data_IF_999142235642
#
_entry.id   IF_999142235642
#
_cell.length_a   1.000
_cell.length_b   1.000
_cell.length_c   1.000
_cell.angle_alpha   90.00
_cell.angle_beta   90.00
_cell.angle_gamma   90.00
#
_symmetry.space_group_name_H-M   'P 1'
#
loop_
_entity.id
_entity.type
_entity.pdbx_description
1 polymer ?
#
# COMPACT_ATOMS: atom_id res chain seq x y z
N UNK A 1 -2.34 9.11 -5.37
CA UNK A 1 -1.50 9.92 -4.82
C UNK A 1 -1.28 11.15 -3.96
N UNK A 2 -1.01 12.07 -5.47
CA UNK A 2 -0.46 13.58 -5.04
C UNK A 2 -1.55 14.56 -4.37
N UNK A 3 -2.74 14.31 -4.70
CA UNK A 3 -3.69 15.23 -3.92
C UNK A 3 -3.45 14.55 -2.39
N UNK A 4 -3.69 13.28 -2.36
CA UNK A 4 -3.36 12.94 -0.84
C UNK A 4 -2.28 13.65 0.04
N UNK A 5 -1.10 13.49 -0.89
CA UNK A 5 0.18 14.14 -0.46
C UNK A 5 0.47 15.62 -0.27
N UNK A 6 -0.32 16.24 -0.97
CA UNK A 6 -0.80 17.62 -0.80
C UNK A 6 -2.00 17.96 0.20
N UNK A 7 -3.00 17.49 0.39
CA UNK A 7 -3.93 17.42 1.55
C UNK A 7 -2.99 17.20 2.68
N UNK A 8 -2.28 16.20 2.75
CA UNK A 8 -1.74 15.94 4.23
C UNK A 8 -0.77 17.12 4.94
N UNK A 9 -0.02 17.63 3.56
CA UNK A 9 1.31 18.74 3.99
C UNK A 9 0.54 20.34 4.12
N UNK A 10 -0.60 20.39 3.36
CA UNK A 10 -1.39 21.09 3.15
C UNK A 10 -2.62 21.60 3.92
N UNK A 11 -3.17 20.60 4.19
CA UNK A 11 -4.75 20.78 5.77
C UNK A 11 -4.36 19.80 6.81
N UNK A 12 -3.95 18.82 6.42
CA UNK A 12 -3.88 17.49 7.72
C UNK A 12 -3.04 18.00 8.64
N UNK A 13 -1.20 18.00 8.35
CA UNK A 13 -0.31 18.44 8.56
C UNK A 13 -0.75 19.50 9.60
N UNK A 14 -0.90 20.78 9.13
CA UNK A 14 -0.91 22.15 9.92
C UNK A 14 -2.17 22.09 10.56
N UNK A 15 -2.98 21.35 10.13
CA UNK A 15 -4.34 21.45 11.49
C UNK A 15 -3.93 20.90 12.86
N UNK A 16 -3.19 19.65 12.67
CA UNK A 16 -2.68 19.00 13.65
C UNK A 16 -1.45 19.84 14.40
N UNK A 17 -0.44 20.62 13.76
CA UNK A 17 0.23 21.55 14.12
C UNK A 17 -0.12 22.62 15.08
N UNK A 18 -1.41 23.27 14.37
CA UNK A 18 -2.39 24.26 15.30
C UNK A 18 -2.67 23.50 16.57
N UNK A 19 -3.64 22.35 16.45
CA UNK A 19 -3.88 21.92 17.65
C UNK A 19 -2.60 21.54 18.89
N UNK A 20 -1.92 20.88 18.46
CA UNK A 20 -0.34 20.91 19.22
C UNK A 20 0.03 22.08 19.86
N UNK A 21 0.26 22.99 19.18
CA UNK A 21 1.37 24.35 19.11
C UNK A 21 0.61 25.58 19.05
N UNK A 22 -0.65 25.88 18.71
CA UNK A 22 -0.95 26.90 18.80
C UNK A 22 -1.04 27.46 17.19
N UNK A 23 0.51 27.33 16.72
CA UNK A 23 0.43 28.39 15.78
C UNK A 23 1.09 27.47 14.49
N UNK A 24 0.52 27.53 13.10
CA UNK A 24 1.10 27.01 11.75
C UNK A 24 2.26 27.75 11.19
N UNK A 25 2.68 28.99 11.39
CA UNK A 25 3.25 29.99 10.79
C UNK A 25 4.87 29.85 10.67
N UNK A 26 5.47 28.98 11.86
CA UNK A 26 7.30 28.04 11.50
C UNK A 26 6.78 27.14 10.89
N UNK A 27 6.20 26.28 10.80
CA UNK A 27 5.92 25.22 9.24
C UNK A 27 5.11 25.63 8.08
N UNK A 28 4.91 26.42 7.82
CA UNK A 28 4.51 26.99 6.92
C UNK A 28 5.59 27.71 5.98
N UNK A 29 6.25 29.06 6.83
CA UNK A 29 7.61 29.33 6.79
C UNK A 29 8.81 28.59 6.34
N UNK A 30 8.66 27.02 6.70
CA UNK A 30 10.22 26.76 6.60
C UNK A 30 9.92 25.81 5.16
N UNK A 31 9.04 25.94 4.24
CA UNK A 31 9.66 25.11 2.69
C UNK A 31 8.70 23.37 3.51
N UNK A 32 8.89 23.05 4.74
CA UNK A 32 9.26 21.66 4.85
C UNK A 32 7.41 21.02 4.07
N UNK A 33 5.93 21.53 4.00
CA UNK A 33 5.34 20.85 3.50
C UNK A 33 5.13 21.12 1.68
N UNK A 34 6.06 21.92 1.26
CA UNK A 34 6.05 21.95 -0.55
C UNK A 34 7.07 20.63 -0.54
N UNK A 35 8.57 20.45 0.10
CA UNK A 35 9.60 19.35 -0.16
C UNK A 35 9.16 18.25 0.35
N UNK A 36 7.50 18.06 1.52
CA UNK A 36 7.34 16.99 1.72
C UNK A 36 6.17 16.60 0.14
N UNK A 37 5.52 17.21 -0.13
CA UNK A 37 5.34 17.41 -1.75
C UNK A 37 5.77 16.89 -2.67
N UNK A 38 6.80 17.23 -2.76
CA UNK A 38 7.52 16.88 -3.97
C UNK A 38 8.77 15.59 -3.79
N UNK A 39 9.20 15.35 -2.49
CA UNK A 39 9.53 14.34 -2.15
C UNK A 39 8.69 12.63 -2.07
N UNK A 40 7.46 13.19 -1.57
CA UNK A 40 6.65 11.76 -1.60
C UNK A 40 5.83 11.33 -3.24
N UNK A 41 5.42 12.59 -3.91
CA UNK A 41 5.70 12.90 -5.25
C UNK A 41 6.44 12.18 -6.20
N UNK A 42 7.39 12.01 -5.84
CA UNK A 42 9.15 11.83 -6.63
C UNK A 42 9.08 10.58 -5.86
N UNK A 43 7.76 9.51 -5.17
CA UNK A 43 8.58 8.28 -4.20
C UNK A 43 9.70 8.31 -3.91
N UNK A 44 10.20 9.60 -3.48
CA UNK A 44 11.52 9.62 -2.01
C UNK A 44 11.11 9.34 -0.51
N UNK A 45 9.69 8.54 -0.42
CA UNK A 45 9.42 8.09 0.74
C UNK A 45 10.47 7.32 1.53
N UNK A 46 11.13 6.34 0.85
CA UNK A 46 12.00 5.73 1.86
C UNK A 46 13.41 6.32 2.79
N UNK A 47 13.30 7.74 2.43
CA UNK A 47 14.84 8.18 2.92
C UNK A 47 14.20 9.64 2.90
N UNK A 48 13.00 10.24 3.46
CA UNK A 48 12.09 11.50 3.45
C UNK A 48 11.37 11.48 4.42
N UNK A 49 10.91 11.28 5.83
CA UNK A 49 9.85 11.22 6.55
C UNK A 49 9.17 12.51 6.57
N UNK A 50 9.36 13.53 6.42
CA UNK A 50 9.24 14.69 7.14
C UNK A 50 8.46 16.11 6.75
N UNK A 51 7.70 16.15 7.79
CA UNK A 51 7.02 17.20 7.80
C UNK A 51 7.69 18.24 9.04
N UNK A 52 8.81 19.34 8.93
CA UNK A 52 9.31 19.98 10.12
C UNK A 52 9.02 18.92 11.48
N UNK A 53 9.85 17.76 11.55
CA UNK A 53 9.79 17.17 13.02
C UNK A 53 8.03 17.30 13.48
N UNK A 54 7.26 16.77 12.88
CA UNK A 54 5.80 16.87 13.58
C UNK A 54 5.16 15.79 12.55
N UNK A 55 3.99 14.91 13.46
CA UNK A 55 3.63 15.55 14.38
C UNK A 55 4.40 14.87 16.07
N UNK A 56 4.08 15.53 17.29
CA UNK A 56 4.92 15.17 18.33
C UNK A 56 4.23 14.32 18.92
N UNK A 57 4.60 14.04 20.41
CA UNK A 57 3.43 13.28 21.37
C UNK A 57 2.53 12.46 21.59
N UNK A 58 3.05 11.83 19.87
CA UNK A 58 2.00 10.72 19.77
C UNK A 58 2.66 8.98 19.65
N UNK A 59 2.02 7.76 19.28
CA UNK A 59 2.27 7.04 19.14
C UNK A 59 3.67 6.02 18.08
N UNK A 60 3.28 7.46 17.07
CA UNK A 60 4.24 7.48 15.79
C UNK A 60 4.46 8.85 15.75
N UNK A 61 5.77 9.41 16.01
CA UNK A 61 5.87 10.16 16.02
C UNK A 61 6.84 10.54 14.66
N UNK A 62 6.66 11.79 13.89
CA UNK A 62 7.50 12.45 12.87
C UNK A 62 6.76 11.64 11.46
N UNK A 63 5.79 10.94 11.35
CA UNK A 63 5.18 10.34 10.42
C UNK A 63 3.75 10.26 10.34
N UNK A 64 4.08 11.09 9.08
CA UNK A 64 2.05 11.47 8.75
C UNK A 64 1.33 10.78 7.54
N UNK A 65 1.97 9.87 6.92
CA UNK A 65 1.63 8.65 5.90
C UNK A 65 2.18 7.53 5.90
N UNK A 66 2.25 6.63 6.74
CA UNK A 66 2.77 5.72 6.89
C UNK A 66 2.09 4.50 5.61
N UNK A 67 1.53 4.83 4.88
CA UNK A 67 0.97 3.99 3.88
C UNK A 67 2.17 4.57 2.84
N UNK A 68 1.99 5.55 2.47
CA UNK A 68 2.95 5.71 1.25
C UNK A 68 4.01 4.74 0.66
N UNK A 69 5.05 4.40 1.66
CA UNK A 69 6.40 3.46 2.13
C UNK A 69 6.25 2.93 1.02
N UNK A 70 5.17 1.64 1.10
CA UNK A 70 4.90 0.14 0.36
C UNK A 70 4.90 0.50 -1.19
N UNK A 71 4.02 2.08 -1.38
CA UNK A 71 4.02 2.05 -2.73
C UNK A 71 5.10 2.21 -3.81
N UNK A 72 6.10 2.98 -2.74
CA UNK A 72 7.78 2.78 -3.82
C UNK A 72 8.21 1.48 -3.84
N UNK A 73 8.16 0.53 -2.77
CA UNK A 73 8.44 -1.33 -3.16
C UNK A 73 7.03 -1.54 -4.64
N UNK A 74 5.73 -1.22 -4.40
CA UNK A 74 5.02 -1.77 -5.52
C UNK A 74 5.32 -1.15 -6.91
N UNK A 75 5.63 0.17 -7.01
CA UNK A 75 6.24 1.01 -8.23
C UNK A 75 7.26 0.34 -8.57
N UNK A 76 8.45 -0.11 -8.07
CA UNK A 76 9.39 -0.92 -8.68
C UNK A 76 9.54 -2.28 -8.96
N UNK A 77 8.37 -3.10 -8.34
CA UNK A 77 8.14 -4.09 -9.06
C UNK A 77 7.15 -3.87 -10.04
N UNK A 78 6.18 -3.28 -10.70
CA UNK A 78 5.72 -2.95 -11.43
C UNK A 78 6.50 -2.01 -12.84
N UNK A 79 7.89 -1.58 -12.60
CA UNK A 79 8.84 -1.42 -12.99
C UNK A 79 9.63 -2.10 -13.63
N UNK A 80 10.04 -3.20 -12.87
CA UNK A 80 10.55 -4.41 -13.36
C UNK A 80 10.34 -5.46 -14.26
N UNK A 81 8.49 -5.58 -13.93
CA UNK A 81 7.35 -6.27 -14.96
C UNK A 81 7.36 -5.45 -16.43
N UNK A 82 7.50 -4.42 -16.13
CA UNK A 82 7.47 -3.53 -17.57
C UNK A 82 8.86 -3.44 -18.37
N UNK A 83 10.24 -3.69 -17.77
CA UNK A 83 11.41 -4.13 -18.42
C UNK A 83 11.57 -5.59 -18.97
N UNK A 84 10.79 -6.45 -18.12
CA UNK A 84 10.71 -7.75 -18.58
C UNK A 84 9.51 -8.26 -19.65
N UNK A 85 8.64 -7.14 -19.40
CA UNK A 85 7.62 -6.41 -21.26
C UNK A 85 8.42 -6.47 -21.78
N UNK A 86 9.16 -5.36 -22.09
CA UNK A 86 10.00 -4.54 -23.20
C UNK A 86 11.37 -5.48 -23.62
N UNK A 87 11.56 -6.53 -22.77
CA UNK A 87 13.04 -7.13 -23.33
C UNK A 87 12.17 -8.62 -23.60
N UNK A 88 10.89 -8.68 -23.52
CA UNK A 88 10.04 -9.75 -24.57
C UNK A 88 10.63 -10.56 -23.45
N UNK A 89 11.10 -10.98 -21.83
CA UNK A 89 10.99 -11.87 -21.42
C UNK A 89 9.98 -12.73 -20.69
N UNK A 90 8.83 -11.84 -20.62
CA UNK A 90 7.17 -12.28 -20.27
C UNK A 90 6.88 -13.62 -21.42
N UNK A 91 7.28 -12.67 -22.52
CA UNK A 91 6.72 -14.43 -23.46
C UNK A 91 7.45 -15.78 -23.41
N UNK A 92 7.77 -16.29 -22.11
CA UNK A 92 8.80 -17.32 -21.66
C UNK A 92 7.71 -17.38 -20.58
N UNK A 93 7.11 -18.78 -20.20
CA UNK A 93 6.47 -19.72 -19.31
C UNK A 93 7.33 -19.17 -17.97
N UNK A 94 8.30 -19.72 -18.43
CA UNK A 94 9.66 -19.33 -16.83
C UNK A 94 9.81 -18.59 -15.98
N UNK A 95 9.60 -17.22 -16.49
CA UNK A 95 9.79 -15.80 -16.27
C UNK A 95 9.06 -15.82 -14.89
N UNK A 96 8.07 -15.82 -14.76
CA UNK A 96 7.56 -15.26 -13.29
C UNK A 96 7.77 -16.53 -12.26
N UNK A 97 7.43 -17.99 -12.45
CA UNK A 97 8.26 -18.83 -12.00
C UNK A 97 9.59 -18.49 -11.41
N UNK A 98 10.66 -18.22 -12.21
CA UNK A 98 11.72 -18.03 -11.84
C UNK A 98 11.95 -17.09 -11.24
N UNK A 99 11.43 -15.69 -11.50
CA UNK A 99 11.45 -14.57 -10.29
C UNK A 99 10.91 -14.98 -9.07
N UNK A 100 9.62 -15.93 -8.91
CA UNK A 100 9.44 -16.19 -7.86
C UNK A 100 10.24 -17.33 -7.02
N UNK A 101 10.50 -17.92 -7.89
CA UNK A 101 12.05 -18.74 -6.69
C UNK A 101 12.73 -18.02 -6.52
N UNK A 102 13.39 -16.77 -6.91
CA UNK A 102 14.70 -16.21 -6.39
C UNK A 102 14.58 -15.26 -5.83
N UNK A 103 12.88 -14.51 -5.66
CA UNK A 103 12.66 -13.91 -4.54
C UNK A 103 12.47 -14.09 -3.40
N UNK A 104 11.37 -15.61 -3.36
CA UNK A 104 11.47 -16.95 -2.36
C UNK A 104 12.84 -17.26 -1.55
N UNK A 105 13.97 -17.57 -2.58
CA UNK A 105 15.22 -17.53 -2.02
C UNK A 105 15.31 -16.37 -1.51
N UNK A 106 15.68 -15.52 -2.02
CA UNK A 106 16.37 -13.99 -1.02
C UNK A 106 15.46 -14.07 0.36
N UNK A 107 14.08 -13.99 0.28
CA UNK A 107 13.55 -14.14 1.24
C UNK A 107 13.65 -14.83 2.57
N UNK A 108 14.33 -16.19 2.20
CA UNK A 108 15.03 -17.47 2.93
C UNK A 108 16.25 -17.05 3.23
N UNK A 109 17.47 -16.36 2.70
CA UNK A 109 18.71 -15.77 2.79
C UNK A 109 18.91 -14.74 3.85
N UNK A 110 17.96 -13.91 3.26
CA UNK A 110 18.28 -12.20 3.87
C UNK A 110 18.01 -12.29 5.55
N UNK A 111 17.03 -13.67 5.44
CA UNK A 111 16.40 -13.60 7.10
C UNK A 111 15.54 -12.54 7.72
N UNK A 112 14.34 -12.83 8.21
CA UNK A 112 13.37 -11.86 8.87
C UNK A 112 13.47 -12.03 10.51
N UNK A 113 14.69 -11.46 11.59
CA UNK A 113 14.49 -11.50 12.63
C UNK A 113 13.08 -10.66 13.37
N UNK A 114 12.90 -11.53 13.93
CA UNK A 114 11.44 -10.91 14.47
C UNK A 114 10.82 -9.72 15.09
N UNK A 115 12.03 -8.87 15.25
CA UNK A 115 12.26 -7.50 16.49
C UNK A 115 13.20 -6.71 16.03
N UNK A 116 13.59 -7.23 14.72
CA UNK A 116 14.99 -5.94 13.96
C UNK A 116 14.12 -5.17 13.06
N UNK A 117 14.82 -3.80 12.61
CA UNK A 117 14.65 -3.19 11.61
C UNK A 117 14.82 -4.06 9.88
N UNK A 118 13.72 -4.01 9.12
CA UNK A 118 14.70 -4.18 8.43
C UNK A 118 15.47 -3.41 7.39
N UNK A 119 16.51 -4.23 7.08
CA UNK A 119 17.55 -3.77 5.65
C UNK A 119 16.89 -3.56 4.43
N UNK A 120 17.42 -2.61 3.67
CA UNK A 120 16.87 -2.28 2.15
C UNK A 120 16.68 -3.83 1.44
N UNK A 121 17.54 -4.44 1.39
CA UNK A 121 17.42 -6.05 0.56
C UNK A 121 16.13 -7.23 1.19
N UNK A 122 15.88 -6.58 2.57
CA UNK A 122 15.35 -7.27 3.31
C UNK A 122 13.62 -6.91 2.74
N UNK A 123 13.00 -5.83 2.78
CA UNK A 123 12.39 -4.90 2.26
C UNK A 123 11.87 -5.44 1.33
N UNK A 124 13.05 -4.99 -0.17
CA UNK A 124 12.58 -5.53 -1.27
C UNK A 124 12.56 -7.27 -1.54
N UNK A 125 13.47 -8.00 -1.21
CA UNK A 125 12.61 -9.47 -0.91
C UNK A 125 11.23 -9.59 -0.38
N UNK A 126 10.88 -8.79 0.32
CA UNK A 126 9.58 -9.21 1.32
C UNK A 126 8.46 -8.56 0.49
N UNK A 127 8.67 -7.71 -0.67
CA UNK A 127 7.77 -6.67 -0.93
C UNK A 127 7.68 -7.41 -2.64
N UNK A 128 9.12 -8.22 -2.93
CA UNK A 128 8.91 -8.72 -4.27
C UNK A 128 8.49 -10.48 -4.10
N UNK A 129 8.72 -11.02 -2.93
CA UNK A 129 8.12 -12.18 -3.31
C UNK A 129 6.79 -12.71 -3.08
N UNK A 130 5.99 -11.08 -2.46
CA UNK A 130 4.28 -11.26 -2.16
C UNK A 130 3.47 -10.76 -3.39
N UNK A 131 4.77 -10.20 -4.26
CA UNK A 131 4.05 -9.90 -5.88
C UNK A 131 4.03 -10.54 -6.82
N UNK A 132 5.56 -11.25 -6.65
CA UNK A 132 5.83 -12.47 -7.76
C UNK A 132 4.83 -13.84 -7.37
N UNK A 133 4.01 -13.95 -5.96
CA UNK A 133 3.40 -14.77 -5.53
C UNK A 133 2.05 -14.61 -5.86
N UNK A 134 1.60 -13.55 -6.31
CA UNK A 134 0.39 -12.62 -7.15
C UNK A 134 0.11 -13.09 -8.52
N UNK A 135 1.29 -12.88 -9.13
CA UNK A 135 2.10 -12.61 -10.64
C UNK A 135 1.97 -14.25 -10.95
N UNK A 136 2.45 -15.47 -10.32
CA UNK A 136 2.68 -16.75 -10.90
C UNK A 136 0.91 -17.07 -10.14
N UNK A 137 -0.07 -17.23 -9.52
CA UNK A 137 -1.14 -16.99 -9.55
C UNK A 137 -2.27 -16.28 -11.00
N UNK A 138 -1.76 -15.20 -11.09
CA UNK A 138 -2.48 -14.43 -12.26
C UNK A 138 -2.07 -15.56 -13.97
N UNK A 139 -0.61 -15.86 -14.09
CA UNK A 139 0.11 -16.33 -15.06
C UNK A 139 -0.44 -17.89 -15.28
N UNK A 140 -1.13 -18.45 -14.14
CA UNK A 140 -1.64 -19.87 -13.59
C UNK A 140 -3.65 -19.89 -14.26
N UNK A 141 -3.87 -18.49 -13.81
CA UNK A 141 -5.40 -18.50 -13.23
C UNK A 141 -6.33 -19.15 -13.84
N UNK A 142 -6.32 -19.45 -15.20
CA UNK A 142 -6.92 -20.54 -15.65
C UNK A 142 -6.91 -22.39 -15.52
N UNK A 143 -5.96 -22.40 -15.09
CA UNK A 143 -5.38 -23.97 -14.46
C UNK A 143 -6.55 -23.36 -12.57
N UNK A 144 -5.76 -22.84 -12.06
CA UNK A 144 -6.29 -22.74 -10.29
C UNK A 144 -7.22 -22.64 -10.13
N UNK A 145 -8.33 -23.55 -9.82
CA UNK A 145 -9.65 -23.56 -9.64
C UNK A 145 -10.14 -22.70 -8.34
N UNK A 146 -10.65 -21.56 -8.51
CA UNK A 146 -11.51 -21.09 -7.49
C UNK A 146 -12.15 -21.96 -6.44
N UNK A 147 -11.82 -22.16 -5.41
CA UNK A 147 -12.96 -23.22 -3.89
C UNK A 147 -12.50 -22.64 -2.67
N UNK A 148 -13.92 -22.72 -2.41
CA UNK A 148 -14.07 -22.63 -1.03
C UNK A 148 -12.96 -23.41 0.17
N UNK A 149 -12.84 -24.43 -0.22
CA UNK A 149 -12.23 -25.45 0.50
C UNK A 149 -10.36 -25.09 0.03
N UNK A 150 -10.09 -25.11 -0.93
CA UNK A 150 -8.87 -24.15 -0.91
C UNK A 150 -8.24 -22.59 -0.18
N UNK A 151 -9.59 -22.46 0.11
CA UNK A 151 -9.68 -20.94 0.74
C UNK A 151 -9.13 -21.11 2.23
N UNK A 152 -9.91 -22.38 2.71
CA UNK A 152 -9.98 -22.54 4.08
C UNK A 152 -8.81 -23.09 3.93
N UNK A 153 -7.76 -24.20 3.49
CA UNK A 153 -6.58 -24.59 3.47
C UNK A 153 -5.85 -23.77 3.06
N UNK A 154 -6.02 -22.53 2.43
CA UNK A 154 -4.71 -21.77 2.35
C UNK A 154 -4.89 -20.62 3.48
N UNK A 155 -5.79 -20.16 4.34
CA UNK A 155 -6.39 -20.04 5.57
C UNK A 155 -5.27 -20.46 6.83
N UNK A 156 -5.54 -22.16 6.62
CA UNK A 156 -5.26 -22.97 7.51
C UNK A 156 -3.36 -23.29 7.46
N UNK A 157 -3.13 -22.85 5.91
CA UNK A 157 -1.69 -22.79 5.61
C UNK A 157 -0.70 -21.43 6.22
N UNK A 158 -1.33 -20.21 5.90
CA UNK A 158 -1.52 -18.94 6.66
C UNK A 158 -1.16 -18.82 7.82
N UNK A 159 -2.15 -19.05 8.59
CA UNK A 159 -1.89 -19.87 10.02
C UNK A 159 -0.31 -20.45 10.47
N UNK A 160 -0.53 -21.38 10.00
CA UNK A 160 0.73 -22.59 10.37
C UNK A 160 1.91 -21.96 10.26
N UNK A 161 2.13 -20.86 8.71
CA UNK A 161 3.14 -19.98 8.56
C UNK A 161 3.91 -19.02 9.79
N UNK A 162 2.99 -18.79 10.47
CA UNK A 162 2.59 -17.99 11.37
C UNK A 162 3.81 -18.43 12.90
N UNK A 163 3.75 -19.93 12.70
CA UNK A 163 4.72 -20.69 13.77
C UNK A 163 6.42 -20.24 12.80
N UNK A 164 6.77 -19.83 12.19
CA UNK A 164 7.99 -19.69 10.95
C UNK A 164 8.11 -18.38 11.34
N UNK A 165 9.99 -18.30 11.73
CA UNK A 165 10.04 -16.89 11.76
C UNK A 165 10.05 -15.74 10.75
N UNK A 166 9.89 -16.44 9.42
CA UNK A 166 9.12 -15.59 8.40
C UNK A 166 8.21 -16.36 7.78
N UNK A 167 6.96 -16.09 7.87
CA UNK A 167 5.96 -16.89 7.44
C UNK A 167 5.96 -16.22 6.10
N UNK A 168 6.35 -15.46 5.55
CA UNK A 168 6.30 -15.29 3.72
C UNK A 168 6.68 -16.55 3.34
N UNK A 169 7.91 -17.14 4.05
CA UNK A 169 8.08 -18.58 3.30
C UNK A 169 7.06 -19.76 2.54
N UNK A 170 6.03 -20.00 3.80
CA UNK A 170 4.70 -20.51 3.16
C UNK A 170 3.85 -20.01 2.82
N UNK A 171 3.42 -19.02 3.51
CA UNK A 171 2.48 -18.00 3.46
C UNK A 171 2.72 -16.95 2.14
N UNK A 172 3.19 -16.85 1.15
CA UNK A 172 3.49 -16.29 0.03
C UNK A 172 1.96 -16.51 -0.50
N UNK A 173 1.76 -18.07 -1.65
CA UNK A 173 1.38 -18.24 -2.21
C UNK A 173 -0.03 -18.58 -1.58
N UNK A 174 -0.43 -19.05 -0.18
CA UNK A 174 -1.21 -19.39 0.41
C UNK A 174 -2.40 -17.79 0.78
N UNK A 175 -1.65 -16.80 0.84
CA UNK A 175 -2.31 -15.27 1.59
C UNK A 175 -2.52 -14.62 -0.27
N UNK A 176 -2.07 -15.42 -1.26
CA UNK A 176 -2.15 -13.85 -2.50
C UNK A 176 -2.81 -15.22 -2.75
N UNK A 177 -3.48 -16.44 -2.96
CA UNK A 177 -4.80 -16.98 -3.43
C UNK A 177 -5.91 -17.09 -2.36
N UNK A 178 -5.85 -16.82 -1.14
CA UNK A 178 -6.78 -16.30 -0.29
C UNK A 178 -7.34 -15.55 -0.45
N UNK A 179 -6.59 -14.26 -0.93
CA UNK A 179 -7.14 -12.99 -1.17
C UNK A 179 -7.82 -12.93 -2.59
N UNK A 180 -7.03 -13.57 -3.88
CA UNK A 180 -7.73 -13.32 -5.27
C UNK A 180 -9.02 -14.07 -5.10
N UNK A 181 -8.39 -15.55 -4.95
CA UNK A 181 -10.04 -16.45 -4.80
C UNK A 181 -11.08 -16.06 -4.00
N UNK A 182 -10.93 -15.32 -2.78
CA UNK A 182 -12.39 -15.10 -2.42
C UNK A 182 -12.75 -13.89 -2.69
N UNK A 183 -12.27 -12.74 -3.58
CA UNK A 183 -12.34 -12.10 -3.86
C UNK A 183 -13.29 -11.95 -5.45
N UNK A 184 -12.50 -13.60 -6.12
CA UNK A 184 -13.65 -14.05 -7.27
C UNK A 184 -14.58 -14.99 -6.29
N UNK A 185 -14.32 -15.31 -5.70
CA UNK A 185 -15.82 -16.15 -5.19
C UNK A 185 -16.55 -14.99 -4.78
N UNK A 186 -16.69 -13.96 -4.39
CA UNK A 186 -18.02 -13.47 -3.68
C UNK A 186 -18.67 -12.67 -4.90
N UNK A 187 -19.19 -13.41 -5.88
CA UNK A 187 -19.79 -12.89 -6.95
C UNK A 187 -20.87 -11.78 -6.68
N UNK A 188 -21.40 -11.37 -5.18
CA UNK A 188 -22.14 -10.83 -5.02
C UNK A 188 -21.77 -8.84 -4.63
N UNK A 189 -20.84 -8.82 -4.90
CA UNK A 189 -20.14 -7.33 -4.30
C UNK A 189 -19.99 -6.41 -5.76
N UNK A 190 -20.71 -6.04 -5.96
CA UNK A 190 -20.91 -5.16 -7.32
C UNK A 190 -20.44 -3.76 -6.73
N UNK A 191 -19.22 -3.43 -6.35
CA UNK A 191 -18.54 -2.49 -5.89
C UNK A 191 -17.98 -1.53 -7.10
N UNK A 192 -19.04 -0.99 -7.30
CA UNK A 192 -19.22 -0.09 -8.73
C UNK A 192 -18.00 1.31 -8.48
N UNK A 193 -17.61 1.37 -7.25
CA UNK A 193 -16.59 2.53 -7.14
C UNK A 193 -15.54 1.74 -6.17
N UNK A 194 -14.80 1.97 -6.73
CA UNK A 194 -13.09 1.32 -5.58
C UNK A 194 -12.68 2.81 -4.97
N UNK A 195 -13.14 2.39 -3.83
CA UNK A 195 -12.76 3.16 -2.63
C UNK A 195 -11.43 3.00 -1.75
N UNK A 196 -10.91 1.41 -2.05
CA UNK A 196 -9.79 0.80 -1.68
C UNK A 196 -8.90 1.62 -1.69
N UNK A 197 -8.03 1.80 -2.44
CA UNK A 197 -7.05 2.92 -3.14
C UNK A 197 -7.22 4.37 -2.07
N UNK A 198 -8.43 4.78 -1.82
CA UNK A 198 -8.55 6.11 -1.43
C UNK A 198 -8.46 5.54 0.42
N UNK A 199 -9.47 4.88 0.18
CA UNK A 199 -9.29 4.33 2.24
C UNK A 199 -7.48 3.94 2.17
N UNK A 200 -6.98 3.26 1.86
CA UNK A 200 -5.57 3.02 1.98
C UNK A 200 -4.22 4.12 2.23
N UNK A 201 -4.80 5.00 1.20
CA UNK A 201 -3.29 6.32 1.73
C UNK A 201 -4.00 7.72 2.30
N UNK A 202 -5.20 7.38 2.82
CA UNK A 202 -6.11 8.18 3.72
C UNK A 202 -6.07 8.20 5.13
N UNK A 203 -6.31 6.89 5.03
CA UNK A 203 -6.31 5.91 6.95
C UNK A 203 -5.01 6.22 7.34
N UNK A 204 -3.85 6.61 7.07
CA UNK A 204 -3.00 6.95 8.51
C UNK A 204 -2.85 8.58 8.82
N UNK A 205 -2.80 9.59 7.81
CA UNK A 205 -3.13 10.33 7.86
C UNK A 205 -4.34 10.67 8.95
N UNK A 206 -5.12 10.51 8.94
CA UNK A 206 -6.49 10.44 9.53
C UNK A 206 -6.46 9.86 10.90
N UNK A 207 -5.61 8.69 11.23
CA UNK A 207 -5.40 8.35 12.50
C UNK A 207 -4.78 9.11 13.38
N UNK A 208 -3.50 9.66 12.47
CA UNK A 208 -2.53 10.44 12.91
C UNK A 208 -3.40 11.69 13.64
N UNK A 209 -4.30 12.37 12.91
CA UNK A 209 -5.08 13.30 12.82
C UNK A 209 -6.16 13.19 14.14
N UNK A 210 -6.62 12.37 14.29
CA UNK A 210 -7.81 11.43 15.62
C UNK A 210 -6.80 10.95 16.49
N UNK A 211 -5.75 11.14 16.64
CA UNK A 211 -4.80 10.74 18.06
C UNK A 211 -4.43 11.87 18.36
N UNK A 212 -4.09 12.83 17.81
CA UNK A 212 -3.84 14.14 17.98
C UNK A 212 -4.57 15.16 18.74
N UNK A 213 -6.33 14.90 18.30
CA UNK A 213 -7.06 15.34 19.03
C UNK A 213 -7.96 14.61 20.17
N UNK A 214 -6.72 13.54 20.63
CA UNK A 214 -7.21 12.84 21.85
C UNK A 214 -7.70 11.70 21.84
N UNK A 215 -8.46 10.93 20.51
CA UNK A 215 -8.79 10.10 20.74
C UNK A 215 -8.04 8.44 20.31
N UNK A 216 -6.96 9.13 21.01
CA UNK A 216 -6.00 7.95 21.47
C UNK A 216 -6.18 6.93 22.89
N UNK A 217 -6.76 7.66 23.52
CA UNK A 217 -7.78 6.73 25.14
C UNK A 217 -8.74 6.00 24.62
N UNK A 218 -9.20 5.69 23.30
CA UNK A 218 -10.48 4.78 22.31
C UNK A 218 -9.88 3.21 22.75
N UNK A 219 -10.09 2.51 22.84
CA UNK A 219 -9.49 1.48 22.33
C UNK A 219 -9.71 0.92 21.34
N UNK A 220 -9.03 -0.03 21.13
CA UNK A 220 -9.02 -0.14 19.32
C UNK A 220 -10.17 -0.52 18.47
N UNK A 221 -11.16 -1.24 19.01
CA UNK A 221 -12.27 -1.10 18.36
C UNK A 221 -13.14 0.02 18.28
N UNK A 222 -13.66 0.61 19.06
CA UNK A 222 -14.04 1.94 19.22
C UNK A 222 -13.11 3.19 18.04
N UNK A 223 -11.55 3.26 18.62
CA UNK A 223 -11.12 4.07 17.22
C UNK A 223 -10.87 3.55 16.18
N UNK A 224 -11.17 2.41 15.72
CA UNK A 224 -10.94 1.52 14.44
C UNK A 224 -12.48 2.07 13.93
N UNK A 225 -13.66 2.00 14.30
CA UNK A 225 -14.92 2.55 13.44
C UNK A 225 -14.79 4.33 13.58
N UNK A 226 -14.14 4.66 14.66
CA UNK A 226 -14.29 6.35 14.09
C UNK A 226 -13.42 6.33 13.06
N UNK A 227 -12.13 5.77 13.13
CA UNK A 227 -10.65 6.31 12.12
C UNK A 227 -11.85 5.68 10.57
N UNK A 228 -11.99 4.69 10.63
CA UNK A 228 -13.28 4.52 9.11
C UNK A 228 -14.36 5.29 8.90
N UNK A 229 -14.81 5.44 10.01
CA UNK A 229 -16.11 6.64 9.73
C UNK A 229 -15.48 7.92 8.78
N UNK A 230 -14.26 8.29 9.40
CA UNK A 230 -13.39 9.46 8.92
C UNK A 230 -12.93 9.09 7.30
N UNK A 231 -12.42 8.33 7.73
CA UNK A 231 -11.88 7.70 6.04
C UNK A 231 -12.79 7.31 5.09
N UNK A 232 -13.92 7.07 4.85
CA UNK A 232 -14.60 6.31 3.92
C UNK A 232 -14.83 7.57 3.33
N UNK A 233 -15.70 8.99 3.81
CA UNK A 233 -15.92 10.62 2.98
C UNK A 233 -14.77 10.76 2.11
N UNK A 234 -13.50 10.44 3.19
CA UNK A 234 -12.54 11.53 2.08
C UNK A 234 -11.86 10.61 1.02
N UNK A 235 -12.03 9.15 1.17
CA UNK A 235 -11.82 8.21 -0.06
C UNK A 235 -12.52 7.97 -1.02
N UNK A 236 -14.11 8.77 -0.72
CA UNK A 236 -14.95 8.24 -1.47
C UNK A 236 -15.08 10.27 -2.67
N UNK A 237 -14.74 11.19 -1.41
CA UNK A 237 -14.16 12.05 -2.46
C UNK A 237 -13.38 12.05 -3.26
N UNK A 238 -11.99 11.80 -3.30
CA UNK A 238 -10.78 11.36 -3.80
C UNK A 238 -11.09 9.96 -4.71
N UNK A 239 -12.14 9.68 -4.54
CA UNK A 239 -12.63 8.41 -6.38
C UNK A 239 -13.54 9.30 -6.92
N UNK A 240 -14.82 10.30 -6.54
CA UNK A 240 -15.31 10.83 -7.37
C UNK A 240 -14.56 12.08 -7.94
N UNK A 241 -14.13 12.75 -7.43
CA UNK A 241 -12.84 13.86 -7.83
C UNK A 241 -11.85 13.67 -8.96
N UNK A 242 -11.36 12.51 -8.05
CA UNK A 242 -9.71 12.59 -8.75
C UNK A 242 -9.85 11.25 -9.98
N UNK A 243 -9.64 9.91 -9.20
CA UNK A 243 -9.53 8.56 -9.47
C UNK A 243 -10.56 8.40 -11.04
N UNK A 244 -11.92 8.41 -10.53
CA UNK A 244 -12.77 8.20 -11.55
C UNK A 244 -12.79 8.83 -12.81
N UNK A 245 -12.27 10.41 -12.89
CA UNK A 245 -12.27 11.05 -13.78
C UNK A 245 -10.67 11.02 -14.52
N UNK A 246 -9.54 10.38 -13.48
CA UNK A 246 -8.36 9.76 -14.44
C UNK A 246 -8.30 8.63 -15.29
N UNK A 247 -9.36 7.45 -14.48
CA UNK A 247 -9.68 6.41 -15.11
C UNK A 247 -10.27 6.50 -16.49
N UNK A 248 -11.23 7.58 -16.48
CA UNK A 248 -11.98 8.21 -17.71
C UNK A 248 -11.15 8.68 -18.89
N UNK A 249 -10.00 9.34 -18.32
CA UNK A 249 -9.21 10.20 -19.84
C UNK A 249 -8.36 9.32 -20.08
N UNK A 250 -7.78 8.29 -18.94
CA UNK A 250 -6.89 6.68 -19.41
C UNK A 250 -7.35 6.18 -20.59
N UNK A 251 -8.54 5.93 -20.43
CA UNK A 251 -9.88 5.24 -21.49
C UNK A 251 -10.01 5.81 -22.72
N UNK A 252 -10.01 7.14 -22.86
CA UNK A 252 -10.07 8.18 -23.91
C UNK A 252 -8.66 7.93 -25.00
N UNK A 253 -7.51 8.22 -24.23
CA UNK A 253 -5.95 8.37 -24.71
C UNK A 253 -5.77 6.69 -25.30
N UNK A 254 -6.07 5.89 -24.88
CA UNK A 254 -6.19 4.02 -25.35
C UNK A 254 -6.78 4.03 -26.48
N UNK A 255 -7.71 4.50 -26.69
CA UNK A 255 -9.12 4.51 -27.57
C UNK A 255 -8.28 5.36 -29.05
N UNK A 256 -7.61 6.84 -29.13
CA UNK A 256 -7.52 7.23 -29.83
C UNK A 256 -5.80 6.55 -30.22
N UNK A 257 -4.92 5.59 -29.14
CA UNK A 257 -3.72 5.68 -29.81
C UNK A 257 -3.80 3.80 -30.34
N UNK A 258 -5.23 3.38 -30.19
CA UNK A 258 -5.36 2.52 -30.93
C UNK A 258 -6.23 2.64 -32.77
N UNK A 259 -6.57 3.90 -33.08
CA UNK A 259 -7.02 4.29 -33.85
C UNK A 259 -6.21 4.98 -34.44
N UNK A 260 -5.19 5.23 -34.15
CA UNK A 260 -3.91 5.79 -34.90
C UNK A 260 -2.69 4.47 -35.12
#
# INVERSE_FOLDING_TARGET
MWVCVFITAFAIAPLGVLIQRGSVSELMKSGAPAAYVLNNGLMNVLFYPGIAGTPKNIPWPGVWNGSLWTLAFETGCYIVVALLGISGLLKYRWTIPTAFVLTLTATAVFGFPAFAMSTIPQMVARFAVMFAAGALIYQYQDKIPAKWSLVALSLGLLLLSGLLSNYRILGAIPLAYLVIASGALLKRLNLRNDLSYGVYIYAFPIQQLLVIMGLATLRVFPFFIVATLVTLPLAAMSWFVVEKRALALKKRLRVEAGAA
#
